data_IF_453551995304
#
_entry.id   IF_453551995304
#
_cell.length_a   1.000
_cell.length_b   1.000
_cell.length_c   1.000
_cell.angle_alpha   90.00
_cell.angle_beta   90.00
_cell.angle_gamma   90.00
#
_symmetry.space_group_name_H-M   'P 1'
#
loop_
_entity.id
_entity.type
_entity.pdbx_description
1 polymer ?
#
# COMPACT_ATOMS: atom_id res chain seq x y z
N UNK A 1 0.14 26.17 87.08
CA UNK A 1 -1.47 26.17 86.97
C UNK A 1 -1.55 24.62 85.91
N UNK A 2 -2.33 23.27 87.11
CA UNK A 2 -2.22 22.11 86.58
C UNK A 2 -2.37 21.80 85.09
N UNK A 3 -1.18 20.87 84.78
CA UNK A 3 -1.03 19.84 83.42
C UNK A 3 -2.11 18.56 83.88
N UNK A 4 -3.34 18.42 83.08
CA UNK A 4 -4.51 17.86 83.44
C UNK A 4 -4.16 16.37 82.72
N UNK A 5 -3.44 15.63 83.19
CA UNK A 5 -2.77 14.70 82.92
C UNK A 5 -4.01 13.86 82.71
N UNK A 6 -4.47 13.22 81.78
CA UNK A 6 -5.87 12.27 81.22
C UNK A 6 -5.01 10.60 81.78
N UNK A 7 -5.39 10.27 82.80
CA UNK A 7 -5.42 8.75 82.89
C UNK A 7 -5.77 8.31 81.34
N UNK A 8 -5.41 7.85 80.34
CA UNK A 8 -4.91 6.78 79.27
C UNK A 8 -5.90 5.91 79.92
N UNK A 9 -6.94 5.56 80.11
CA UNK A 9 -7.38 3.93 80.26
C UNK A 9 -7.18 3.42 79.32
N UNK A 10 -6.65 2.02 79.02
CA UNK A 10 -5.88 1.28 78.54
C UNK A 10 -7.01 0.49 78.11
N UNK A 11 -7.91 0.80 76.80
CA UNK A 11 -9.24 0.79 76.20
C UNK A 11 -9.41 -0.57 76.08
N UNK A 12 -8.10 -1.60 75.93
CA UNK A 12 -7.81 -2.78 75.23
C UNK A 12 -8.41 -3.73 76.95
N UNK A 13 -7.51 -3.06 78.09
CA UNK A 13 -7.72 -4.03 79.10
C UNK A 13 -9.15 -3.96 79.83
N UNK A 14 -9.55 -2.98 80.01
CA UNK A 14 -11.41 -3.10 79.61
C UNK A 14 -12.01 -3.85 79.13
N UNK A 15 -11.44 -3.96 77.83
CA UNK A 15 -11.66 -5.12 77.31
C UNK A 15 -12.01 -6.79 77.65
N UNK A 16 -11.26 -6.96 78.00
CA UNK A 16 -11.08 -7.82 78.45
C UNK A 16 -10.92 -8.25 80.10
N UNK A 17 -11.24 -7.40 80.74
CA UNK A 17 -11.16 -7.31 82.22
C UNK A 17 -11.99 -7.90 82.83
N UNK A 18 -12.91 -8.96 81.90
CA UNK A 18 -13.83 -9.68 82.57
C UNK A 18 -13.78 -10.96 82.25
N UNK A 19 -12.91 -11.35 81.43
CA UNK A 19 -11.76 -12.54 81.16
C UNK A 19 -10.74 -12.45 81.92
N UNK A 20 -10.25 -11.80 82.16
CA UNK A 20 -8.60 -11.92 82.54
C UNK A 20 -8.35 -10.53 83.20
N UNK A 21 -8.19 -10.41 84.51
CA UNK A 21 -7.32 -9.03 84.93
C UNK A 21 -6.23 -9.09 84.75
N UNK A 22 -5.10 -7.86 85.27
CA UNK A 22 -3.54 -7.75 85.38
C UNK A 22 -3.33 -8.72 86.51
N UNK A 23 -4.25 -8.65 87.66
CA UNK A 23 -4.46 -9.13 89.19
C UNK A 23 -4.59 -10.88 88.99
N UNK A 24 -5.00 -11.51 88.57
CA UNK A 24 -4.95 -12.78 88.18
C UNK A 24 -4.44 -13.49 86.87
N UNK A 25 -3.88 -12.33 86.38
CA UNK A 25 -2.47 -13.12 85.67
C UNK A 25 -1.88 -12.90 86.34
N UNK A 26 -0.87 -12.09 87.12
CA UNK A 26 0.06 -12.05 88.52
C UNK A 26 -0.52 -13.58 89.00
N UNK A 27 -1.64 -13.69 89.43
CA UNK A 27 -1.71 -15.02 90.28
C UNK A 27 -1.76 -16.31 90.01
N UNK A 28 -1.91 -15.84 88.77
CA UNK A 28 -1.22 -17.25 87.48
C UNK A 28 -0.23 -17.59 87.64
N UNK A 29 0.44 -16.40 86.90
CA UNK A 29 1.97 -16.46 86.74
C UNK A 29 2.73 -17.17 88.31
N UNK A 30 2.29 -16.16 89.14
CA UNK A 30 2.95 -17.36 90.81
C UNK A 30 2.19 -18.71 91.06
N UNK A 31 1.20 -18.64 90.68
CA UNK A 31 0.68 -20.17 90.95
C UNK A 31 1.59 -21.43 90.02
N UNK A 32 2.21 -20.99 88.62
CA UNK A 32 2.65 -21.68 87.77
C UNK A 32 4.35 -20.71 87.44
N UNK A 33 5.10 -20.84 87.91
CA UNK A 33 6.33 -20.61 88.09
C UNK A 33 6.81 -21.15 86.38
N UNK A 34 7.48 -20.49 85.58
CA UNK A 34 7.79 -20.37 84.26
C UNK A 34 9.28 -21.69 84.64
N UNK A 35 9.97 -21.70 85.01
CA UNK A 35 11.01 -22.35 85.80
C UNK A 35 10.94 -23.32 86.58
N UNK A 36 9.94 -23.88 87.04
CA UNK A 36 9.46 -25.31 87.33
C UNK A 36 9.28 -26.18 86.66
N UNK A 37 10.10 -27.31 86.52
CA UNK A 37 8.92 -28.94 85.63
C UNK A 37 8.52 -29.59 86.40
N UNK A 38 7.39 -29.59 86.70
CA UNK A 38 6.48 -30.51 87.51
C UNK A 38 6.42 -31.86 86.84
N UNK A 39 7.27 -32.92 87.60
CA UNK A 39 6.86 -34.49 87.09
C UNK A 39 5.59 -35.02 86.96
N UNK A 40 5.49 -35.49 85.87
CA UNK A 40 3.88 -35.55 85.05
C UNK A 40 3.54 -37.63 85.40
N UNK A 41 4.87 -37.81 85.89
CA UNK A 41 4.78 -39.62 86.11
C UNK A 41 4.21 -39.85 87.64
N UNK A 42 3.79 -39.04 88.19
CA UNK A 42 3.15 -38.54 89.60
C UNK A 42 1.83 -38.84 89.19
N UNK A 43 0.92 -39.61 89.95
CA UNK A 43 -0.03 -39.32 89.85
C UNK A 43 -1.33 -37.59 90.79
N UNK A 44 -0.97 -37.47 91.55
CA UNK A 44 -1.25 -35.98 91.77
C UNK A 44 -0.53 -35.31 91.09
N UNK A 45 0.57 -35.04 90.71
CA UNK A 45 0.76 -34.09 89.91
C UNK A 45 -0.30 -34.09 88.21
N UNK A 46 0.27 -35.38 87.96
CA UNK A 46 -0.98 -35.42 86.69
C UNK A 46 -2.03 -35.30 86.81
N UNK A 47 -2.63 -35.12 88.01
CA UNK A 47 -4.47 -34.47 88.21
C UNK A 47 -4.20 -33.29 88.60
N UNK A 48 -3.16 -32.51 89.14
CA UNK A 48 -2.88 -30.66 89.08
C UNK A 48 -2.70 -30.74 87.52
N UNK A 49 -1.77 -31.13 86.59
CA UNK A 49 -1.58 -30.64 85.45
C UNK A 49 -3.18 -30.76 84.70
N UNK A 50 -4.11 -31.83 84.30
CA UNK A 50 -5.19 -32.01 84.00
C UNK A 50 -6.51 -30.81 84.67
N UNK A 51 -6.25 -30.43 85.92
CA UNK A 51 -7.03 -29.46 86.16
C UNK A 51 -6.23 -28.07 85.64
N UNK A 52 -5.41 -27.76 85.85
CA UNK A 52 -4.26 -26.68 85.05
C UNK A 52 -4.35 -26.37 83.36
N UNK A 53 -4.63 -27.51 82.28
CA UNK A 53 -4.98 -27.92 81.29
C UNK A 53 -6.81 -27.18 81.16
N UNK A 54 -7.15 -27.30 81.53
CA UNK A 54 -8.49 -27.24 81.85
C UNK A 54 -8.66 -25.53 81.83
N UNK A 55 -8.05 -25.00 83.17
CA UNK A 55 -8.28 -23.83 83.47
C UNK A 55 -7.48 -23.06 82.27
N UNK A 56 -6.39 -23.21 81.61
CA UNK A 56 -5.66 -22.64 80.47
C UNK A 56 -6.65 -22.46 79.33
N UNK A 57 -7.40 -23.83 78.70
CA UNK A 57 -7.90 -23.80 77.73
C UNK A 57 -9.45 -23.18 77.88
N UNK A 58 -10.09 -22.85 79.40
CA UNK A 58 -11.04 -21.98 79.70
C UNK A 58 -10.90 -20.46 79.52
N UNK A 59 -9.93 -19.84 79.69
CA UNK A 59 -9.42 -19.10 79.50
C UNK A 59 -9.12 -18.76 78.60
N UNK A 60 -7.88 -18.93 77.81
CA UNK A 60 -7.70 -18.69 76.60
C UNK A 60 -8.72 -18.87 75.39
N UNK A 61 -9.72 -19.72 75.35
CA UNK A 61 -10.95 -19.67 75.02
C UNK A 61 -11.94 -18.44 75.00
N UNK A 62 -12.31 -18.05 76.21
CA UNK A 62 -12.92 -16.80 77.01
C UNK A 62 -12.17 -15.89 76.13
N UNK A 63 -10.74 -15.89 75.91
CA UNK A 63 -10.45 -14.37 75.43
C UNK A 63 -10.51 -14.44 73.96
N UNK A 64 -10.45 -15.25 73.74
CA UNK A 64 -10.20 -15.45 71.91
C UNK A 64 -11.71 -15.63 71.64
N UNK A 65 -12.63 -16.16 72.41
CA UNK A 65 -14.08 -15.51 71.55
C UNK A 65 -14.51 -14.12 71.91
N UNK A 66 -14.07 -13.51 72.80
CA UNK A 66 -14.18 -11.77 73.28
C UNK A 66 -13.52 -11.36 72.01
N UNK A 67 -12.13 -11.24 71.95
CA UNK A 67 -11.44 -10.90 70.83
C UNK A 67 -12.38 -10.88 69.13
N UNK A 68 -12.60 -11.85 68.83
CA UNK A 68 -13.42 -12.33 67.91
C UNK A 68 -15.01 -11.67 67.86
N UNK A 69 -15.22 -11.21 68.90
CA UNK A 69 -16.74 -10.80 68.84
C UNK A 69 -16.54 -9.02 69.06
N UNK A 70 -15.66 -8.71 69.48
CA UNK A 70 -15.47 -7.22 68.96
C UNK A 70 -14.80 -6.70 68.31
N UNK A 71 -13.71 -7.17 67.30
CA UNK A 71 -13.47 -7.82 66.28
C UNK A 71 -14.80 -7.41 65.13
N UNK A 72 -16.08 -8.14 65.37
CA UNK A 72 -17.13 -8.39 64.43
C UNK A 72 -17.86 -7.31 64.65
N UNK A 73 -17.84 -6.82 65.86
CA UNK A 73 -18.65 -4.88 66.31
C UNK A 73 -18.12 -4.21 65.50
N UNK A 74 -16.78 -4.11 65.77
CA UNK A 74 -15.82 -2.78 65.35
C UNK A 74 -16.46 -2.79 63.90
N UNK A 75 -16.02 -3.81 62.92
CA UNK A 75 -16.09 -4.50 61.60
C UNK A 75 -17.60 -3.78 61.19
N UNK A 76 -18.54 -3.96 61.83
CA UNK A 76 -19.92 -3.85 61.36
C UNK A 76 -20.25 -2.63 61.80
N UNK A 77 -19.75 -1.59 62.94
CA UNK A 77 -19.91 -0.35 62.80
C UNK A 77 -19.18 0.43 61.88
N UNK A 78 -18.06 0.22 61.61
CA UNK A 78 -17.53 0.13 60.73
C UNK A 78 -18.19 0.58 59.09
N UNK A 79 -18.39 -0.61 58.74
CA UNK A 79 -18.75 -0.68 57.22
C UNK A 79 -20.37 0.25 57.80
N UNK A 80 -21.12 -0.06 58.41
CA UNK A 80 -22.53 0.88 58.79
C UNK A 80 -22.16 2.38 58.53
N UNK A 81 -20.85 2.81 59.48
CA UNK A 81 -20.45 4.40 59.07
C UNK A 81 -19.95 4.40 57.65
N UNK A 82 -19.31 4.00 56.85
CA UNK A 82 -19.08 3.77 55.37
C UNK A 82 -20.66 4.02 54.40
N UNK A 83 -21.15 3.15 54.77
CA UNK A 83 -22.74 2.87 54.05
C UNK A 83 -23.51 4.31 54.34
N UNK A 84 -23.68 4.99 55.81
CA UNK A 84 -24.36 6.01 55.74
C UNK A 84 -23.59 7.29 55.21
N UNK A 85 -22.36 7.26 55.30
CA UNK A 85 -21.98 8.37 54.79
C UNK A 85 -21.66 8.51 52.95
N UNK A 86 -21.75 6.84 52.69
CA UNK A 86 -22.07 7.15 50.56
C UNK A 86 -23.13 7.47 50.77
N UNK A 87 -24.63 6.77 51.58
CA UNK A 87 -25.79 7.39 51.22
C UNK A 87 -25.83 9.20 51.59
N UNK A 88 -25.29 9.29 52.37
CA UNK A 88 -25.39 10.99 52.08
C UNK A 88 -24.95 11.84 51.59
N UNK A 89 -23.64 11.57 50.57
CA UNK A 89 -23.29 12.04 49.74
C UNK A 89 -23.84 11.35 48.36
N UNK A 90 -24.32 10.40 48.20
CA UNK A 90 -25.07 9.76 46.77
C UNK A 90 -26.11 10.72 46.34
N UNK A 91 -26.69 11.84 47.31
CA UNK A 91 -27.77 12.60 46.21
C UNK A 91 -26.96 13.51 45.37
N UNK A 92 -25.30 13.49 45.53
CA UNK A 92 -24.72 14.26 44.75
C UNK A 92 -23.91 13.22 43.54
N UNK A 93 -23.03 12.62 44.37
CA UNK A 93 -21.98 11.63 43.63
C UNK A 93 -22.47 11.23 43.01
N UNK A 94 -23.93 10.42 42.96
CA UNK A 94 -24.57 9.16 42.41
C UNK A 94 -24.95 10.06 40.43
N UNK A 95 -25.55 11.56 40.57
CA UNK A 95 -26.17 11.98 39.45
C UNK A 95 -24.96 12.79 38.83
N UNK A 96 -23.82 13.08 39.88
CA UNK A 96 -22.25 13.46 39.09
C UNK A 96 -21.80 12.44 38.23
N UNK A 97 -21.52 11.48 38.75
CA UNK A 97 -20.61 10.52 38.38
C UNK A 97 -21.59 9.91 36.57
N UNK A 98 -22.79 9.64 36.98
CA UNK A 98 -23.62 9.77 35.53
C UNK A 98 -24.12 10.79 34.66
N UNK A 99 -23.36 12.00 34.54
CA UNK A 99 -23.21 13.43 33.93
C UNK A 99 -22.04 13.53 33.57
N UNK A 100 -21.07 13.10 34.24
CA UNK A 100 -19.61 13.13 34.32
C UNK A 100 -19.44 11.80 32.89
N UNK A 101 -19.64 10.62 33.02
CA UNK A 101 -19.46 9.66 31.71
C UNK A 101 -20.65 10.12 30.53
N UNK A 102 -21.72 11.12 30.60
CA UNK A 102 -22.66 11.52 29.95
C UNK A 102 -21.83 12.18 28.97
N UNK A 103 -21.03 13.64 29.52
CA UNK A 103 -20.09 13.97 29.29
C UNK A 103 -19.20 13.45 28.39
N UNK A 104 -18.32 12.79 29.03
CA UNK A 104 -17.20 12.28 28.84
C UNK A 104 -17.57 11.42 26.87
N UNK A 105 -18.87 10.60 26.91
CA UNK A 105 -19.42 10.20 25.99
C UNK A 105 -19.46 11.11 24.89
N UNK A 106 -20.36 12.23 24.72
CA UNK A 106 -20.59 13.01 24.08
C UNK A 106 -19.94 14.06 23.47
N UNK A 107 -18.31 14.10 24.46
CA UNK A 107 -17.38 14.51 23.95
C UNK A 107 -17.09 13.56 23.19
N UNK A 108 -16.59 12.60 23.10
CA UNK A 108 -16.11 11.40 22.40
C UNK A 108 -16.63 11.55 21.23
N UNK A 109 -18.12 11.40 21.52
CA UNK A 109 -19.05 11.09 20.11
C UNK A 109 -19.04 12.54 19.14
N UNK A 110 -18.73 13.46 19.62
CA UNK A 110 -18.75 15.08 18.86
C UNK A 110 -16.71 15.15 17.79
N UNK A 111 -16.05 14.43 18.82
CA UNK A 111 -14.66 14.32 18.16
C UNK A 111 -14.79 13.24 17.13
N UNK A 112 -15.46 12.10 17.21
CA UNK A 112 -15.46 11.07 16.21
C UNK A 112 -15.92 11.61 14.93
N UNK A 113 -17.34 12.54 15.25
CA UNK A 113 -18.01 12.90 14.20
C UNK A 113 -17.61 13.72 13.56
N UNK A 114 -16.47 14.77 14.46
CA UNK A 114 -15.49 15.81 13.44
C UNK A 114 -14.46 15.08 12.96
N UNK A 115 -13.71 14.33 13.25
CA UNK A 115 -12.88 13.36 12.30
C UNK A 115 -13.69 12.30 11.35
N UNK A 116 -14.58 11.97 11.42
CA UNK A 116 -14.91 11.42 10.36
C UNK A 116 -15.62 12.72 9.27
N UNK A 117 -16.19 13.72 9.54
CA UNK A 117 -16.21 14.66 8.69
C UNK A 117 -15.12 15.24 7.63
N UNK A 118 -14.22 15.39 8.86
CA UNK A 118 -12.32 15.92 8.11
C UNK A 118 -12.26 15.15 7.22
N UNK A 119 -12.90 13.31 7.86
CA UNK A 119 -11.95 12.39 6.75
C UNK A 119 -12.85 12.20 5.31
N UNK A 120 -13.80 12.62 5.16
CA UNK A 120 -14.51 13.00 4.05
C UNK A 120 -14.52 14.18 2.88
N UNK A 121 -13.88 14.90 3.92
CA UNK A 121 -13.24 16.23 3.04
C UNK A 121 -11.41 15.75 2.44
N UNK A 122 -10.80 14.71 3.30
CA UNK A 122 -9.53 14.17 2.87
C UNK A 122 -10.19 13.28 1.10
N UNK A 123 -10.87 12.72 1.93
CA UNK A 123 -11.32 11.62 0.08
C UNK A 123 -11.50 12.52 -0.90
N UNK A 124 -12.66 13.81 -0.36
CA UNK A 124 -12.81 14.94 -1.74
C UNK A 124 -11.30 15.46 -2.27
N UNK A 125 -10.66 15.35 -1.61
CA UNK A 125 -9.21 16.41 -1.71
C UNK A 125 -8.17 15.40 -2.26
N UNK A 126 -8.35 13.93 -1.98
CA UNK A 126 -7.91 12.89 -2.77
C UNK A 126 -8.35 12.87 -4.19
N UNK A 127 -9.83 13.16 -4.01
CA UNK A 127 -10.47 12.39 -5.32
C UNK A 127 -9.54 13.87 -6.39
N UNK A 128 -9.24 15.18 -6.38
CA UNK A 128 -9.11 16.32 -7.19
C UNK A 128 -7.23 15.63 -7.35
N UNK A 129 -6.87 15.10 -6.61
CA UNK A 129 -5.64 14.07 -6.67
C UNK A 129 -5.84 13.14 -7.66
N UNK A 130 -6.63 12.62 -8.11
CA UNK A 130 -7.10 11.15 -8.79
C UNK A 130 -7.06 11.67 -10.42
N UNK A 131 -7.46 13.21 -10.81
CA UNK A 131 -7.45 13.56 -11.76
C UNK A 131 -6.40 13.32 -12.92
N UNK A 132 -5.36 13.63 -12.13
CA UNK A 132 -3.45 13.51 -12.90
C UNK A 132 -3.71 12.20 -13.20
N UNK A 133 -3.37 10.99 -12.38
CA UNK A 133 -3.47 9.77 -12.90
C UNK A 133 -4.89 8.92 -14.27
N UNK A 134 -5.49 9.42 -13.78
CA UNK A 134 -7.09 9.52 -15.13
C UNK A 134 -6.66 10.20 -16.01
N UNK A 135 -6.21 10.83 -16.43
CA UNK A 135 -5.47 11.80 -17.22
C UNK A 135 -4.50 11.20 -18.24
N UNK A 136 -4.01 10.01 -17.57
CA UNK A 136 -2.88 9.32 -18.19
C UNK A 136 -2.82 8.29 -19.58
N UNK A 137 -2.35 8.98 -20.68
CA UNK A 137 -1.93 8.34 -21.88
C UNK A 137 -3.46 9.23 -22.62
N UNK A 138 -4.50 9.97 -22.12
CA UNK A 138 -5.98 10.10 -22.52
C UNK A 138 -5.06 11.54 -24.25
N UNK A 139 -6.02 11.77 -24.57
CA UNK A 139 -5.91 12.88 -25.23
C UNK A 139 -5.83 14.17 -24.69
N UNK A 140 -4.99 15.49 -25.71
CA UNK A 140 -5.29 16.46 -25.50
C UNK A 140 -6.54 17.19 -25.20
N UNK A 141 -7.46 17.02 -25.36
CA UNK A 141 -8.79 17.92 -25.78
C UNK A 141 -9.60 16.90 -24.78
N UNK A 142 -9.34 15.82 -24.13
CA UNK A 142 -9.71 15.28 -22.93
C UNK A 142 -9.12 15.94 -21.64
N UNK A 143 -7.81 15.55 -21.73
CA UNK A 143 -7.12 16.68 -20.32
C UNK A 143 -7.26 17.54 -20.52
N UNK A 144 -7.84 18.78 -21.26
CA UNK A 144 -7.80 19.87 -21.39
C UNK A 144 -9.70 20.23 -20.77
N UNK A 145 -10.64 19.55 -20.91
CA UNK A 145 -11.82 19.31 -20.13
C UNK A 145 -11.74 18.69 -18.61
N UNK A 146 -10.53 18.43 -18.51
CA UNK A 146 -9.95 17.80 -16.93
C UNK A 146 -9.78 19.28 -16.28
N UNK A 147 -8.66 19.68 -16.99
CA UNK A 147 -8.68 21.34 -16.52
C UNK A 147 -9.84 22.68 -16.01
N UNK A 148 -10.60 22.46 -16.88
CA UNK A 148 -11.76 22.84 -16.87
C UNK A 148 -12.50 22.69 -15.30
N UNK A 149 -12.72 21.64 -15.35
CA UNK A 149 -13.38 20.26 -14.05
C UNK A 149 -12.89 21.02 -12.94
N UNK A 150 -11.60 20.85 -12.64
CA UNK A 150 -10.25 21.43 -12.14
C UNK A 150 -10.56 22.68 -11.08
N UNK A 151 -10.67 23.85 -12.39
CA UNK A 151 -10.54 25.04 -11.98
C UNK A 151 -12.04 25.36 -11.33
N UNK A 152 -13.60 24.93 -11.37
CA UNK A 152 -14.33 24.91 -11.49
C UNK A 152 -14.56 24.51 -9.87
N UNK A 153 -13.74 23.49 -9.20
CA UNK A 153 -13.61 22.95 -7.77
C UNK A 153 -13.50 24.93 -6.96
N UNK A 154 -14.71 24.70 -6.24
CA UNK A 154 -14.18 25.83 -5.14
C UNK A 154 -14.21 25.06 -3.73
N UNK A 155 -12.72 25.63 -3.12
CA UNK A 155 -12.08 25.21 -2.09
C UNK A 155 -12.46 25.77 -0.43
N UNK A 156 -13.55 26.61 -0.92
CA UNK A 156 -13.52 27.68 0.58
C UNK A 156 -14.57 26.63 0.83
N UNK A 157 -15.13 25.61 0.75
CA UNK A 157 -15.93 25.07 1.83
C UNK A 157 -15.42 23.48 3.01
N UNK A 158 -13.96 24.04 2.26
CA UNK A 158 -13.40 22.63 3.47
C UNK A 158 -12.99 23.12 4.57
N UNK A 159 -13.10 22.18 5.37
CA UNK A 159 -12.63 22.77 7.05
C UNK A 159 -11.22 23.95 7.46
N UNK A 160 -11.17 24.64 7.94
CA UNK A 160 -9.96 25.84 8.12
C UNK A 160 -9.07 24.70 7.95
N UNK A 161 -8.85 23.85 8.68
CA UNK A 161 -7.47 22.72 9.08
C UNK A 161 -7.04 22.14 7.44
N UNK A 162 -8.10 21.90 6.54
CA UNK A 162 -8.07 21.27 5.12
C UNK A 162 -7.94 22.14 4.45
N UNK A 163 -8.25 23.54 3.91
CA UNK A 163 -8.52 24.49 2.99
C UNK A 163 -7.31 25.07 2.51
N UNK A 164 -6.13 24.85 3.29
CA UNK A 164 -4.78 25.00 2.44
C UNK A 164 -3.87 23.74 1.61
N UNK A 165 -4.79 22.48 2.03
CA UNK A 165 -4.66 21.54 1.81
C UNK A 165 -5.08 21.17 0.35
N UNK A 166 -6.53 21.61 0.52
CA UNK A 166 -7.42 21.68 -0.64
C UNK A 166 -6.85 23.02 -2.17
N UNK A 167 -6.61 23.94 -1.72
CA UNK A 167 -6.09 24.89 -2.15
C UNK A 167 -4.63 24.19 -2.99
N UNK A 168 -3.90 23.91 -2.09
CA UNK A 168 -2.32 23.39 -2.38
C UNK A 168 -2.37 22.06 -4.01
N UNK A 169 -3.49 21.09 -3.10
CA UNK A 169 -3.81 20.44 -3.90
C UNK A 169 -4.55 20.35 -5.75
N UNK A 170 -5.74 21.61 -5.80
CA UNK A 170 -5.76 22.08 -6.53
C UNK A 170 -5.19 22.47 -7.62
N UNK A 171 -3.89 23.38 -7.15
CA UNK A 171 -3.28 24.05 -7.90
C UNK A 171 -2.07 23.23 -8.63
N UNK A 172 -1.64 22.29 -7.51
CA UNK A 172 -0.56 21.61 -7.92
C UNK A 172 -1.14 20.15 -9.40
N UNK A 173 -2.80 19.92 -8.97
CA UNK A 173 -3.08 18.87 -9.94
C UNK A 173 -3.61 19.76 -11.47
N UNK A 174 -3.77 20.97 -11.01
CA UNK A 174 -3.88 21.67 -12.27
C UNK A 174 -2.49 22.54 -12.87
N UNK A 175 -1.61 22.09 -12.47
CA UNK A 175 -0.12 22.38 -13.12
C UNK A 175 0.28 20.95 -14.01
N UNK A 176 -0.03 19.58 -13.02
CA UNK A 176 0.36 18.30 -13.48
C UNK A 176 -0.37 18.47 -15.24
N UNK A 177 -1.44 18.69 -14.88
CA UNK A 177 -2.80 18.27 -16.02
C UNK A 177 -2.11 19.48 -17.23
N UNK A 178 -1.76 20.58 -17.02
CA UNK A 178 -1.38 21.27 -18.17
C UNK A 178 -0.16 20.88 -18.73
N UNK A 179 1.20 20.38 -17.74
CA UNK A 179 2.33 19.35 -18.78
C UNK A 179 1.61 18.02 -18.85
N UNK A 180 1.02 17.34 -18.65
CA UNK A 180 0.41 16.43 -19.35
C UNK A 180 -0.46 16.79 -21.00
N UNK A 181 -0.93 17.85 -20.74
CA UNK A 181 -1.59 18.24 -22.11
C UNK A 181 -0.80 18.39 -22.96
N UNK A 182 0.30 19.41 -22.32
CA UNK A 182 1.59 19.73 -23.04
C UNK A 182 1.81 18.48 -24.35
N UNK A 183 2.55 17.75 -23.27
CA UNK A 183 2.76 15.89 -23.26
C UNK A 183 1.76 15.31 -24.98
N UNK A 184 0.94 15.08 -24.16
CA UNK A 184 -0.58 14.65 -25.11
C UNK A 184 -0.54 15.15 -26.64
N UNK A 185 -0.47 16.45 -26.90
CA UNK A 185 -0.52 17.25 -27.57
C UNK A 185 0.88 17.21 -28.88
N UNK A 186 2.30 16.88 -28.11
CA UNK A 186 3.25 16.25 -28.57
C UNK A 186 3.36 15.32 -29.42
N UNK A 187 2.71 14.60 -28.45
CA UNK A 187 2.29 13.01 -28.45
C UNK A 187 1.44 12.66 -30.46
N UNK A 188 0.36 13.71 -30.24
CA UNK A 188 -0.55 13.67 -31.02
C UNK A 188 0.08 14.23 -32.54
N UNK A 189 0.71 15.54 -32.53
CA UNK A 189 1.75 16.43 -33.39
C UNK A 189 2.68 15.52 -33.99
N UNK A 190 3.12 14.35 -33.15
CA UNK A 190 4.33 13.64 -33.89
C UNK A 190 3.75 11.94 -34.26
N UNK A 191 2.75 11.86 -33.95
CA UNK A 191 1.71 10.70 -34.46
C UNK A 191 1.42 11.20 -35.99
N UNK A 192 0.81 12.08 -35.96
CA UNK A 192 -0.03 12.83 -37.39
C UNK A 192 1.15 13.07 -38.21
N UNK A 193 1.83 13.75 -37.86
CA UNK A 193 3.72 13.77 -38.80
C UNK A 193 3.78 12.73 -39.52
N UNK A 194 4.07 11.55 -38.38
CA UNK A 194 4.49 10.19 -38.90
C UNK A 194 3.27 9.42 -39.83
N UNK A 195 1.99 9.85 -39.67
CA UNK A 195 0.82 9.63 -40.48
C UNK A 195 1.04 10.08 -41.99
N UNK A 196 1.54 11.30 -41.78
CA UNK A 196 1.69 11.99 -43.29
C UNK A 196 3.13 11.86 -43.89
N UNK A 197 3.94 11.04 -43.14
CA UNK A 197 4.96 10.58 -43.87
C UNK A 197 5.10 9.22 -44.50
N UNK A 198 4.30 8.15 -43.47
CA UNK A 198 3.96 6.61 -44.22
C UNK A 198 3.23 7.06 -45.27
N UNK A 199 2.35 7.66 -45.21
CA UNK A 199 1.12 8.29 -46.60
C UNK A 199 1.70 8.74 -47.40
N UNK A 200 2.81 9.16 -46.93
CA UNK A 200 3.93 9.85 -48.82
C UNK A 200 5.03 9.16 -48.77
N UNK A 201 5.68 7.94 -48.42
CA UNK A 201 5.88 6.84 -48.40
C UNK A 201 5.33 5.97 -49.34
N UNK A 202 4.15 5.65 -49.15
CA UNK A 202 3.52 5.02 -49.87
C UNK A 202 3.10 4.94 -50.99
N UNK A 203 2.76 6.64 -51.45
CA UNK A 203 2.45 7.40 -52.33
C UNK A 203 3.58 7.14 -53.35
N UNK A 204 4.92 7.37 -52.99
CA UNK A 204 6.08 7.16 -53.31
C UNK A 204 6.95 5.91 -54.19
N UNK A 205 6.62 4.93 -53.36
CA UNK A 205 6.73 3.54 -53.65
C UNK A 205 5.90 3.02 -55.12
N UNK A 206 4.83 4.17 -54.77
CA UNK A 206 3.37 3.67 -56.05
C UNK A 206 5.00 4.43 -57.63
N UNK A 207 4.53 5.61 -57.29
CA UNK A 207 4.99 6.66 -57.91
C UNK A 207 6.94 6.15 -59.12
N UNK A 208 7.42 5.12 -57.97
CA UNK A 208 8.57 4.77 -58.31
C UNK A 208 8.65 3.27 -58.73
N UNK A 209 8.26 2.78 -58.94
CA UNK A 209 7.49 1.36 -59.26
C UNK A 209 8.25 0.91 -60.52
N UNK A 210 7.81 2.14 -61.53
CA UNK A 210 8.58 1.87 -62.92
C UNK A 210 9.60 2.33 -63.23
N UNK A 211 10.21 3.00 -62.07
CA UNK A 211 11.73 2.96 -62.36
C UNK A 211 12.82 1.81 -62.34
N UNK A 212 12.02 0.75 -61.18
CA UNK A 212 12.98 -0.38 -60.55
C UNK A 212 12.77 -1.41 -61.37
N UNK A 213 11.51 -1.33 -62.36
CA UNK A 213 11.25 -2.12 -63.22
C UNK A 213 11.98 -2.01 -65.01
N UNK A 214 12.81 -1.11 -64.94
CA UNK A 214 12.80 -0.53 -66.36
C UNK A 214 13.96 -1.48 -67.11
N UNK A 215 14.76 -2.15 -66.03
CA UNK A 215 15.38 -3.88 -66.70
C UNK A 215 15.00 -4.69 -66.25
N UNK A 216 13.92 -5.06 -66.14
CA UNK A 216 13.19 -6.14 -65.85
C UNK A 216 12.26 -6.62 -66.78
N UNK A 217 12.01 -8.94 -66.78
CA UNK A 217 11.38 -9.21 -67.84
C UNK A 217 10.27 -8.57 -68.48
N UNK A 218 9.80 -9.33 -69.57
CA UNK A 218 8.16 -8.82 -69.91
C UNK A 218 7.38 -9.56 -68.91
N UNK A 219 7.29 -10.44 -68.49
CA UNK A 219 7.00 -10.77 -67.05
C UNK A 219 6.63 -10.59 -66.25
N UNK A 220 7.60 -9.89 -65.38
CA UNK A 220 7.92 -9.01 -64.48
C UNK A 220 7.09 -7.84 -64.25
N UNK A 221 7.31 -7.32 -65.51
CA UNK A 221 6.84 -5.86 -65.81
C UNK A 221 5.06 -6.04 -65.57
N UNK A 222 4.70 -7.00 -66.10
CA UNK A 222 3.14 -7.66 -66.84
C UNK A 222 2.59 -7.92 -64.75
N UNK A 223 3.66 -8.70 -64.03
CA UNK A 223 3.06 -9.13 -62.91
C UNK A 223 2.97 -7.63 -62.16
N UNK A 224 4.32 -7.02 -62.29
CA UNK A 224 4.19 -5.44 -61.55
C UNK A 224 2.67 -4.41 -62.18
N UNK A 225 2.25 -4.77 -62.89
CA UNK A 225 1.17 -3.45 -63.29
C UNK A 225 -0.10 -4.48 -62.90
N UNK A 226 -0.46 -5.71 -62.48
CA UNK A 226 -1.23 -6.78 -62.40
C UNK A 226 -1.81 -5.99 -60.78
N UNK A 227 -0.55 -5.77 -59.87
CA UNK A 227 -0.33 -5.78 -58.89
C UNK A 227 -0.92 -4.42 -58.58
N UNK A 228 -0.18 -3.23 -59.38
CA UNK A 228 -0.72 -2.09 -59.12
C UNK A 228 -2.01 -1.99 -59.55
N UNK A 229 -3.04 -3.01 -60.28
CA UNK A 229 -4.12 -2.37 -61.24
C UNK A 229 -5.02 -2.92 -59.48
N UNK A 230 -4.56 -4.20 -59.19
CA UNK A 230 -5.03 -4.56 -57.90
C UNK A 230 -5.12 -3.96 -56.94
N UNK A 231 -4.00 -2.93 -56.45
CA UNK A 231 -4.46 -2.18 -55.17
C UNK A 231 -5.61 -1.11 -54.73
N UNK A 232 -5.64 -1.12 -53.13
CA UNK A 232 -6.66 -0.75 -53.07
C UNK A 232 -6.24 0.37 -52.48
N UNK A 233 -7.06 1.49 -52.90
CA UNK A 233 -6.49 2.98 -52.65
C UNK A 233 -7.72 3.06 -51.46
N UNK A 234 -7.13 3.77 -50.25
CA UNK A 234 -8.19 4.34 -49.23
C UNK A 234 -7.60 5.26 -48.53
N UNK A 235 -8.13 6.41 -47.82
CA UNK A 235 -7.44 7.68 -47.58
C UNK A 235 -6.72 7.46 -46.59
N UNK A 236 -6.86 6.14 -45.47
CA UNK A 236 -5.96 5.89 -44.18
C UNK A 236 -4.31 5.60 -44.58
N UNK A 237 -3.73 4.60 -45.88
CA UNK A 237 -2.80 4.59 -46.72
C UNK A 237 -2.43 5.76 -47.30
N UNK A 238 -3.21 6.22 -47.91
CA UNK A 238 -2.57 6.99 -49.06
C UNK A 238 -2.57 9.01 -48.69
N UNK A 239 -3.87 8.71 -47.99
CA UNK A 239 -4.20 10.43 -47.90
C UNK A 239 -5.16 10.33 -48.89
N UNK A 240 -4.50 11.70 -49.78
CA UNK A 240 -5.20 11.94 -50.74
C UNK A 240 -5.75 10.78 -51.98
N UNK A 241 -6.72 10.53 -51.99
CA UNK A 241 -7.34 9.46 -52.86
C UNK A 241 -7.05 9.87 -53.91
N UNK A 242 -7.49 11.16 -54.63
CA UNK A 242 -6.80 11.56 -55.85
C UNK A 242 -5.63 11.30 -56.27
N UNK A 243 -4.45 12.37 -55.60
CA UNK A 243 -3.16 11.89 -56.04
C UNK A 243 -2.74 10.51 -56.10
N UNK A 244 -3.22 9.25 -55.18
CA UNK A 244 -3.23 8.11 -55.68
C UNK A 244 -3.48 7.69 -56.63
N UNK A 245 -4.96 7.62 -56.98
CA UNK A 245 -5.21 7.27 -58.54
C UNK A 245 -4.46 7.31 -59.54
N UNK A 246 -4.07 8.75 -59.20
CA UNK A 246 -3.39 9.52 -60.31
C UNK A 246 -1.82 8.85 -60.44
N UNK A 247 -1.79 9.07 -59.23
CA UNK A 247 -0.07 8.22 -58.74
C UNK A 247 -0.12 6.07 -59.72
N UNK A 248 -1.07 5.90 -59.40
CA UNK A 248 -1.43 4.16 -60.11
C UNK A 248 -1.65 4.24 -61.18
N UNK A 249 -2.23 5.12 -62.06
CA UNK A 249 -2.73 5.57 -63.28
C UNK A 249 -1.18 6.00 -63.95
N UNK A 250 -0.46 6.85 -63.26
CA UNK A 250 0.29 7.60 -64.17
C UNK A 250 2.00 6.14 -64.43
N UNK A 251 2.11 5.46 -62.72
CA UNK A 251 3.01 4.75 -63.09
C UNK A 251 2.50 3.30 -64.13
N UNK A 252 1.50 3.06 -63.91
CA UNK A 252 0.92 1.96 -65.33
C UNK A 252 1.15 2.20 -66.80
N UNK A 253 0.91 3.34 -66.27
CA UNK A 253 1.03 4.16 -68.18
C UNK A 253 2.34 4.08 -68.13
N UNK A 254 3.25 4.21 -67.28
CA UNK A 254 4.61 4.17 -67.49
C UNK A 254 5.31 2.41 -67.66
N UNK A 255 4.80 1.98 -66.98
CA UNK A 255 5.19 0.57 -66.88
C UNK A 255 4.43 -0.15 -68.25
N UNK A 256 3.63 -0.07 -68.83
CA UNK A 256 2.99 -0.17 -69.97
C UNK A 256 4.21 0.43 -71.04
N UNK A 257 5.01 1.69 -71.05
CA UNK A 257 5.71 1.73 -72.30
C UNK A 257 6.62 1.48 -72.14
N UNK A 258 7.18 1.10 -70.94
CA UNK A 258 8.66 -0.07 -70.45
C UNK A 258 8.66 -1.46 -70.81
N UNK A 259 7.29 -2.26 -70.93
CA UNK A 259 6.83 -3.05 -71.16
C UNK A 259 6.57 -3.26 -73.07
N UNK A 260 6.81 -2.14 -73.22
CA UNK A 260 6.54 -2.19 -75.29
C UNK A 260 7.95 -2.41 -75.58
N UNK A 261 8.79 -1.49 -74.78
CA UNK A 261 10.51 -1.46 -75.04
C UNK A 261 11.46 -2.64 -74.72
N UNK A 262 11.00 -3.43 -73.36
CA UNK A 262 11.07 -4.82 -73.20
C UNK A 262 11.03 -5.84 -74.32
N UNK A 263 9.83 -5.93 -74.14
CA UNK A 263 9.44 -6.78 -75.63
C UNK A 263 9.60 -6.36 -76.63
N UNK A 264 9.50 -5.14 -77.26
CA UNK A 264 10.87 -5.12 -78.83
C UNK A 264 12.20 -5.55 -78.69
N UNK A 265 12.81 -5.41 -77.31
CA UNK A 265 14.19 -6.08 -76.99
C UNK A 265 14.23 -7.48 -76.86
N UNK A 266 13.33 -7.87 -76.56
CA UNK A 266 12.97 -9.89 -76.30
C UNK A 266 13.15 -10.14 -77.63
N UNK A 267 12.11 -9.42 -78.38
CA UNK A 267 11.56 -9.95 -79.91
C UNK A 267 13.19 -9.66 -80.82
N UNK A 268 13.50 -8.26 -80.41
CA UNK A 268 15.48 -8.10 -81.28
C UNK A 268 16.55 -9.45 -81.25
N UNK A 269 16.30 -9.51 -80.01
CA UNK A 269 17.65 -11.00 -79.61
C UNK A 269 17.41 -12.32 -80.49
N UNK A 270 18.25 -12.72 -81.00
CA UNK A 270 18.19 -14.20 -82.05
C UNK A 270 17.95 -14.95 -80.85
N UNK A 271 17.60 -16.54 -80.93
CA UNK A 271 17.05 -17.67 -80.51
C UNK A 271 18.64 -18.04 -80.38
N UNK A 272 19.44 -18.32 -79.88
CA UNK A 272 20.92 -19.40 -79.45
C UNK A 272 20.75 -19.96 -77.88
N UNK A 273 20.25 -21.06 -77.94
CA UNK A 273 20.73 -22.35 -77.31
C UNK A 273 21.83 -21.89 -75.93
N UNK A 274 21.76 -22.87 -75.18
CA UNK A 274 22.31 -22.95 -73.77
C UNK A 274 23.82 -23.67 -74.74
N UNK A 275 25.25 -23.02 -73.49
CA UNK A 275 25.89 -24.17 -73.52
C UNK A 275 27.17 -23.07 -72.44
N UNK A 276 27.63 -23.38 -71.50
CA UNK A 276 28.72 -23.67 -71.39
C UNK A 276 30.32 -22.61 -70.83
N UNK A 277 30.68 -22.05 -70.19
CA UNK A 277 31.94 -21.60 -69.59
C UNK A 277 32.99 -21.04 -70.26
N UNK A 278 33.54 -20.42 -69.92
CA UNK A 278 34.32 -20.12 -68.61
C UNK A 278 35.36 -18.38 -68.36
N UNK A 279 35.55 -17.98 -67.47
CA UNK A 279 36.80 -17.02 -67.24
C UNK A 279 36.11 -15.51 -66.57
N UNK A 280 36.47 -15.77 -65.03
CA UNK A 280 37.05 -14.54 -64.51
C UNK A 280 36.50 -13.22 -64.23
N UNK A 281 36.18 -12.90 -62.61
CA UNK A 281 37.26 -12.33 -61.77
C UNK A 281 37.17 -13.01 -60.47
N UNK A 282 39.05 -13.44 -60.56
CA UNK A 282 39.20 -13.50 -59.01
C UNK A 282 39.39 -12.29 -58.43
N UNK A 283 38.53 -11.58 -57.37
CA UNK A 283 38.79 -10.90 -55.96
C UNK A 283 37.84 -11.54 -55.11
N UNK A 284 38.85 -11.99 -54.41
CA UNK A 284 37.91 -12.29 -53.07
C UNK A 284 37.69 -11.40 -52.13
N UNK A 285 36.92 -12.05 -51.06
CA UNK A 285 36.65 -11.49 -49.54
C UNK A 285 35.79 -10.08 -49.78
N UNK A 286 34.59 -10.45 -49.70
CA UNK A 286 33.79 -10.67 -47.83
C UNK A 286 32.72 -11.49 -47.68
N UNK A 287 32.92 -12.27 -47.08
CA UNK A 287 31.51 -12.80 -46.47
C UNK A 287 30.29 -12.44 -45.86
N UNK A 288 29.62 -12.83 -46.78
CA UNK A 288 27.99 -12.19 -46.43
C UNK A 288 28.02 -12.71 -45.25
N UNK A 289 28.43 -12.15 -44.27
CA UNK A 289 28.05 -12.36 -42.70
C UNK A 289 26.72 -11.40 -42.45
N UNK A 290 25.87 -12.11 -42.98
CA UNK A 290 24.26 -12.38 -42.20
C UNK A 290 24.43 -13.44 -41.26
N UNK A 291 25.15 -12.45 -39.99
CA UNK A 291 25.12 -12.92 -38.95
C UNK A 291 23.37 -12.07 -38.77
N UNK A 292 22.15 -13.73 -38.94
CA UNK A 292 21.78 -12.71 -38.12
C UNK A 292 22.06 -13.01 -37.20
N UNK A 293 22.24 -12.04 -35.99
CA UNK A 293 22.31 -11.81 -34.48
C UNK A 293 21.53 -12.20 -34.19
N UNK A 294 20.98 -13.65 -33.50
CA UNK A 294 20.77 -14.08 -32.87
C UNK A 294 20.69 -13.33 -31.74
N UNK A 295 19.99 -12.04 -31.39
CA UNK A 295 19.92 -11.36 -30.21
C UNK A 295 19.79 -12.04 -28.68
N UNK A 296 20.98 -13.17 -28.73
CA UNK A 296 19.84 -13.95 -27.40
C UNK A 296 20.41 -12.95 -25.97
N UNK A 297 19.36 -12.75 -25.39
CA UNK A 297 19.28 -11.83 -24.47
C UNK A 297 20.71 -12.23 -23.47
N UNK A 298 21.53 -11.79 -22.86
CA UNK A 298 22.26 -12.28 -21.55
C UNK A 298 21.32 -11.49 -20.42
N UNK A 299 21.21 -11.90 -19.84
CA UNK A 299 20.57 -11.96 -18.00
C UNK A 299 21.86 -11.27 -17.77
N UNK A 300 21.02 -9.83 -16.74
CA UNK A 300 22.21 -9.08 -16.24
C UNK A 300 22.93 -10.10 -14.75
N UNK A 301 23.65 -10.16 -14.78
CA UNK A 301 24.59 -11.01 -14.09
C UNK A 301 25.17 -9.93 -12.35
N UNK A 302 25.04 -9.29 -12.75
CA UNK A 302 26.15 -8.09 -11.63
C UNK A 302 24.93 -6.95 -11.30
N UNK A 303 24.30 -7.36 -10.06
CA UNK A 303 23.23 -6.99 -9.23
C UNK A 303 24.14 -6.23 -7.97
N UNK A 304 23.58 -4.43 -7.94
CA UNK A 304 24.22 -4.12 -6.14
C UNK A 304 23.64 -5.06 -5.43
N UNK A 305 24.78 -5.29 -4.03
CA UNK A 305 24.36 -5.86 -3.08
C UNK A 305 23.08 -5.45 -2.49
N UNK A 306 22.36 -6.38 -1.87
CA UNK A 306 21.16 -5.72 -0.94
C UNK A 306 21.56 -4.88 -0.02
N UNK A 307 22.98 -4.75 0.29
CA UNK A 307 22.76 -3.70 1.25
C UNK A 307 23.46 -2.00 1.04
N UNK A 308 23.80 -2.32 -0.65
CA UNK A 308 23.29 -1.08 -1.14
C UNK A 308 22.56 -0.49 -2.00
N UNK A 309 21.29 -1.83 -2.09
CA UNK A 309 19.74 -1.24 -2.34
C UNK A 309 18.75 -0.30 -1.12
N UNK A 310 19.75 -1.11 0.07
CA UNK A 310 18.67 -0.57 1.46
C UNK A 310 18.97 0.94 1.82
N UNK A 311 20.51 1.18 1.02
CA UNK A 311 20.98 2.75 1.58
C UNK A 311 20.33 3.51 0.15
N UNK A 312 20.09 3.18 -0.89
CA UNK A 312 19.90 4.10 -1.95
C UNK A 312 18.47 3.72 -2.67
N UNK A 313 17.01 4.24 -2.11
CA UNK A 313 15.52 3.98 -2.64
C UNK A 313 15.72 3.83 -3.86
N UNK A 314 16.25 4.94 -4.22
CA UNK A 314 16.64 5.20 -6.18
C UNK A 314 17.11 4.03 -6.92
N UNK A 315 17.96 3.64 -6.03
CA UNK A 315 18.79 2.40 -6.71
C UNK A 315 17.96 1.31 -6.76
N UNK A 316 17.36 0.63 -5.52
CA UNK A 316 16.42 -0.36 -5.30
C UNK A 316 15.17 -0.29 -6.40
N UNK A 317 14.76 0.73 -6.11
CA UNK A 317 13.41 0.91 -7.03
C UNK A 317 14.27 0.77 -8.57
N UNK A 318 15.20 1.58 -9.41
CA UNK A 318 15.69 0.45 -10.55
C UNK A 318 15.84 -0.32 -10.39
N UNK A 319 16.57 -1.04 -9.10
CA UNK A 319 16.55 -2.70 -9.20
C UNK A 319 15.21 -3.56 -9.74
N UNK A 320 14.22 -3.26 -9.28
CA UNK A 320 12.91 -3.47 -8.84
C UNK A 320 12.53 -3.88 -10.40
N UNK A 321 12.66 -2.52 -11.31
CA UNK A 321 12.33 -2.47 -12.85
C UNK A 321 13.18 -3.02 -13.48
N UNK A 322 14.47 -3.35 -13.55
CA UNK A 322 15.12 -4.40 -13.96
C UNK A 322 14.92 -5.61 -13.85
N UNK A 323 14.33 -6.07 -12.39
CA UNK A 323 14.05 -7.26 -12.31
C UNK A 323 12.51 -7.99 -13.07
N UNK A 324 11.75 -6.95 -13.11
CA UNK A 324 10.80 -6.93 -13.98
C UNK A 324 10.79 -7.49 -15.24
N UNK A 325 11.73 -6.22 -15.90
CA UNK A 325 11.99 -6.48 -17.37
C UNK A 325 12.65 -7.55 -18.14
N UNK A 326 13.96 -8.07 -16.68
CA UNK A 326 14.02 -9.24 -16.78
C UNK A 326 12.99 -10.66 -16.55
N UNK A 327 12.15 -10.90 -16.07
CA UNK A 327 11.14 -11.85 -16.02
C UNK A 327 10.29 -11.22 -17.43
N UNK A 328 9.84 -9.91 -17.78
CA UNK A 328 9.02 -9.90 -19.62
C UNK A 328 9.79 -10.76 -20.18
N UNK A 329 11.32 -10.20 -20.44
CA UNK A 329 11.88 -11.07 -21.26
C UNK A 329 11.97 -12.29 -21.37
N UNK A 330 12.39 -13.00 -20.10
CA UNK A 330 12.03 -14.50 -20.42
C UNK A 330 10.79 -14.94 -20.86
N UNK A 331 10.09 -14.29 -20.52
CA UNK A 331 8.68 -14.63 -20.83
C UNK A 331 8.37 -14.44 -22.63
N UNK A 332 8.88 -13.50 -23.30
CA UNK A 332 8.65 -13.78 -24.32
C UNK A 332 9.88 -14.47 -25.20
N UNK A 333 10.87 -15.37 -24.44
CA UNK A 333 11.55 -16.07 -25.08
C UNK A 333 10.73 -17.41 -25.38
N UNK A 334 10.05 -17.75 -23.93
CA UNK A 334 9.59 -18.89 -23.85
C UNK A 334 8.07 -18.92 -24.99
N UNK A 335 7.31 -17.60 -25.10
CA UNK A 335 6.59 -17.59 -26.41
C UNK A 335 7.07 -17.53 -27.68
N UNK A 336 8.44 -17.44 -27.71
CA UNK A 336 8.88 -17.71 -29.35
C UNK A 336 9.17 -19.24 -29.43
N UNK A 337 9.81 -19.38 -28.20
CA UNK A 337 10.42 -21.07 -28.60
C UNK A 337 9.15 -21.43 -28.67
N UNK A 338 7.78 -21.64 -28.17
CA UNK A 338 6.48 -21.99 -28.40
C UNK A 338 6.21 -22.10 -29.82
N UNK A 339 6.12 -20.54 -30.74
CA UNK A 339 5.97 -20.24 -31.96
C UNK A 339 6.90 -20.60 -32.95
N UNK A 340 7.83 -21.47 -32.77
CA UNK A 340 9.07 -22.05 -33.45
C UNK A 340 8.86 -23.53 -33.37
N UNK A 341 8.15 -24.45 -32.59
CA UNK A 341 8.10 -25.78 -32.56
C UNK A 341 6.77 -25.84 -33.20
#
# INVERSE_FOLDING_TARGET
MSSNHQVSTDVLSIIFQNQITEQQLAELKAKFPSDIVYDMTNDDTYKIGRKARTERNKLTKAINDRRISITKTIKEKGDDLIEQVEDVYSVIVSPFEAEDDARKKEKARRAAERETFLNSQRDEIQAIRNFVPDCANKSSEYIAGCIEAVSIIEVDHFDPELIHEALKVKDDVTTALYNLREDALKRERLAEQQKEADQRDALSQISNTPMTMFNSSSEDIKAAIAKLDATVINEDTYGDISAAKQAVHNATSQLNQILDMATAREAAQPITTKAANDDQPELAADEDTSESFELKYEPFTNWPSDVRRAQDPAVDMICKKLEEAEKHIELLEEMLSQQAA
#
